data_IF_209705673319
#
_entry.id   IF_209705673319
#
_cell.length_a   1.000
_cell.length_b   1.000
_cell.length_c   1.000
_cell.angle_alpha   90.00
_cell.angle_beta   90.00
_cell.angle_gamma   90.00
#
_symmetry.space_group_name_H-M   'P 1'
#
loop_
_entity.id
_entity.type
_entity.pdbx_description
1 polymer ?
#
# COMPACT_ATOMS: atom_id res chain seq x y z
N UNK A 1 27.32 35.97 52.07
CA UNK A 1 27.43 34.38 51.41
C UNK A 1 26.03 34.05 51.50
N UNK A 2 24.81 33.82 51.90
CA UNK A 2 23.58 33.48 51.74
C UNK A 2 23.24 33.77 50.26
N UNK A 3 23.49 34.76 49.03
CA UNK A 3 22.79 35.13 47.61
C UNK A 3 23.76 34.32 47.26
N UNK A 4 25.08 33.98 47.21
CA UNK A 4 26.08 33.04 46.41
C UNK A 4 25.33 31.66 46.53
N UNK A 5 24.78 31.29 47.51
CA UNK A 5 24.50 29.38 47.40
C UNK A 5 23.05 29.61 46.91
N UNK A 6 21.71 30.80 46.66
CA UNK A 6 20.84 30.79 46.29
C UNK A 6 21.53 30.63 44.39
N UNK A 7 22.14 31.55 43.95
CA UNK A 7 22.14 31.70 42.55
C UNK A 7 23.37 29.89 41.74
N UNK A 8 24.09 29.52 42.90
CA UNK A 8 24.25 28.19 42.56
C UNK A 8 23.73 27.17 42.51
N UNK A 9 22.33 27.17 43.32
CA UNK A 9 21.11 26.29 43.37
C UNK A 9 20.19 26.53 42.36
N UNK A 10 20.24 27.88 41.94
CA UNK A 10 19.51 28.28 40.72
C UNK A 10 20.17 28.00 39.42
N UNK A 11 21.45 27.83 39.50
CA UNK A 11 22.18 27.73 38.11
C UNK A 11 21.70 25.54 37.64
N UNK A 12 22.05 25.09 38.99
CA UNK A 12 22.09 23.38 38.98
C UNK A 12 21.01 23.66 38.33
N UNK A 13 19.46 23.99 39.12
CA UNK A 13 18.16 24.01 38.57
C UNK A 13 17.71 24.36 36.98
N UNK A 14 18.53 25.28 36.28
CA UNK A 14 18.49 25.79 34.72
C UNK A 14 19.21 24.75 34.51
N UNK A 15 20.09 24.31 34.30
CA UNK A 15 21.64 23.34 34.05
C UNK A 15 20.43 22.00 33.93
N UNK A 16 19.66 21.24 34.83
CA UNK A 16 18.51 20.30 34.84
C UNK A 16 17.85 20.27 34.27
N UNK A 17 16.95 21.70 33.87
CA UNK A 17 16.10 21.62 33.39
C UNK A 17 16.86 21.76 31.69
N UNK A 18 17.56 22.24 31.07
CA UNK A 18 18.00 22.29 29.75
C UNK A 18 18.64 21.05 29.45
N UNK A 19 18.87 20.30 30.49
CA UNK A 19 19.18 18.90 30.05
C UNK A 19 18.30 18.02 29.82
N UNK A 20 16.90 18.09 31.01
CA UNK A 20 16.28 17.35 30.71
C UNK A 20 15.16 17.91 29.64
N UNK A 21 15.48 19.12 28.85
CA UNK A 21 14.42 19.35 27.84
C UNK A 21 14.98 19.08 26.58
N UNK A 22 16.52 18.82 26.56
CA UNK A 22 17.09 18.53 25.03
C UNK A 22 17.27 16.84 25.71
N UNK A 23 17.27 15.77 26.18
CA UNK A 23 16.83 14.68 26.24
C UNK A 23 15.16 14.13 25.73
N UNK A 24 14.48 15.06 26.75
CA UNK A 24 13.11 14.74 25.80
C UNK A 24 12.80 15.29 24.29
N UNK A 25 13.48 16.16 23.74
CA UNK A 25 13.09 16.51 22.47
C UNK A 25 13.99 15.23 21.61
N UNK A 26 14.95 14.83 22.21
CA UNK A 26 15.86 13.79 21.74
C UNK A 26 14.96 12.41 21.94
N UNK A 27 14.17 12.41 22.60
CA UNK A 27 13.43 11.05 22.67
C UNK A 27 12.03 10.27 21.62
N UNK A 28 11.94 12.43 21.83
CA UNK A 28 10.18 12.72 20.77
C UNK A 28 11.01 11.80 19.70
N UNK A 29 12.19 12.57 19.05
CA UNK A 29 12.59 12.67 17.39
C UNK A 29 12.92 11.15 17.50
N UNK A 30 13.30 10.08 18.51
CA UNK A 30 13.65 8.85 18.03
C UNK A 30 12.48 8.06 18.02
N UNK A 31 11.22 8.34 18.98
CA UNK A 31 9.68 7.80 18.60
C UNK A 31 9.26 7.97 17.32
N UNK A 32 9.23 9.23 16.43
CA UNK A 32 8.83 9.51 15.13
C UNK A 32 9.58 8.52 14.42
N UNK A 33 10.78 8.91 14.33
CA UNK A 33 11.39 7.47 13.82
C UNK A 33 11.17 6.35 13.70
N UNK A 34 11.19 5.69 15.13
CA UNK A 34 10.51 4.43 15.28
C UNK A 34 9.08 4.17 14.97
N UNK A 35 8.52 5.36 14.98
CA UNK A 35 6.85 4.91 14.51
C UNK A 35 6.62 4.58 12.81
N UNK A 36 7.50 5.55 12.16
CA UNK A 36 8.17 5.07 11.03
C UNK A 36 8.54 3.87 10.32
N UNK A 37 9.61 3.87 11.56
CA UNK A 37 9.91 2.15 10.83
C UNK A 37 9.08 1.17 11.27
N UNK A 38 7.76 0.70 12.40
CA UNK A 38 7.26 0.60 12.28
C UNK A 38 6.03 0.37 11.37
N UNK A 39 5.63 1.27 10.48
CA UNK A 39 4.51 0.96 9.35
C UNK A 39 4.81 0.82 8.28
N UNK A 40 6.27 0.84 7.78
CA UNK A 40 6.98 0.39 6.85
C UNK A 40 6.91 -1.34 6.95
N UNK A 41 7.16 -1.88 7.87
CA UNK A 41 6.93 -3.14 7.44
C UNK A 41 5.88 -4.00 7.65
N UNK A 42 4.60 -3.42 7.97
CA UNK A 42 3.29 -3.57 7.75
C UNK A 42 2.78 -3.27 6.20
N UNK A 43 3.46 -2.34 5.85
CA UNK A 43 2.79 -1.63 4.36
C UNK A 43 3.73 -2.63 3.39
N UNK A 44 4.68 -2.84 3.77
CA UNK A 44 5.41 -4.35 2.80
C UNK A 44 5.03 -5.44 2.78
N UNK A 45 4.27 -5.80 3.69
CA UNK A 45 3.60 -7.45 3.84
C UNK A 45 2.11 -7.50 3.14
N UNK A 46 1.38 -6.01 3.43
CA UNK A 46 0.19 -6.03 2.83
C UNK A 46 0.69 -6.10 0.83
N UNK A 47 1.62 -4.69 0.36
CA UNK A 47 2.04 -5.07 -0.73
C UNK A 47 2.42 -6.24 -1.10
N UNK A 48 3.35 -7.32 -0.69
CA UNK A 48 3.59 -8.65 -1.19
C UNK A 48 2.41 -9.49 -0.74
N UNK A 49 1.64 -9.20 0.21
CA UNK A 49 0.40 -9.97 0.23
C UNK A 49 -0.61 -10.03 -0.95
N UNK A 50 -1.11 -9.01 -1.46
CA UNK A 50 -1.49 -8.20 -2.86
C UNK A 50 -1.15 -8.44 -3.77
N UNK A 51 0.10 -8.61 -4.04
CA UNK A 51 1.29 -9.32 -5.32
C UNK A 51 0.64 -10.53 -5.70
N UNK A 52 1.00 -11.48 -4.12
CA UNK A 52 0.98 -12.72 -4.55
C UNK A 52 -0.57 -13.27 -4.85
N UNK A 53 -1.87 -12.57 -4.82
CA UNK A 53 -2.85 -12.82 -4.76
C UNK A 53 -3.30 -11.75 -6.54
N UNK A 54 -2.37 -11.25 -6.69
CA UNK A 54 -2.52 -10.88 -8.13
C UNK A 54 -1.83 -11.76 -9.34
N UNK A 55 -0.87 -12.41 -8.72
CA UNK A 55 -0.21 -13.84 -9.65
C UNK A 55 -0.72 -14.64 -9.42
N UNK A 56 -1.57 -14.92 -8.22
CA UNK A 56 -2.53 -16.19 -8.30
C UNK A 56 -3.69 -16.42 -9.35
N UNK A 57 -3.72 -14.83 -9.23
CA UNK A 57 -5.56 -14.58 -9.71
C UNK A 57 -5.07 -14.35 -11.55
N UNK A 58 -3.88 -14.11 -12.22
CA UNK A 58 -3.13 -14.38 -13.16
C UNK A 58 -3.35 -15.53 -13.49
N UNK A 59 -2.72 -16.41 -12.76
CA UNK A 59 -2.56 -17.73 -13.36
C UNK A 59 -3.85 -18.63 -13.48
N UNK A 60 -5.45 -18.31 -12.79
CA UNK A 60 -6.45 -18.60 -12.56
C UNK A 60 -7.49 -18.55 -13.61
N UNK A 61 -7.09 -16.67 -14.09
CA UNK A 61 -7.12 -16.56 -15.31
C UNK A 61 -6.67 -17.05 -16.45
N UNK A 62 -5.59 -17.18 -16.42
CA UNK A 62 -4.50 -17.82 -17.72
C UNK A 62 -5.22 -19.09 -18.01
N UNK A 63 -5.41 -19.83 -16.89
CA UNK A 63 -5.90 -21.02 -16.54
C UNK A 63 -7.55 -21.56 -17.36
N UNK A 64 -8.11 -20.23 -16.85
CA UNK A 64 -9.86 -20.62 -17.87
C UNK A 64 -9.70 -19.87 -18.83
N UNK A 65 -8.76 -18.95 -19.37
CA UNK A 65 -8.63 -18.31 -20.73
C UNK A 65 -7.97 -19.61 -21.75
N UNK A 66 -7.13 -20.56 -21.07
CA UNK A 66 -7.21 -21.59 -21.93
C UNK A 66 -7.36 -22.19 -23.15
N UNK A 67 -7.18 -22.36 -24.40
CA UNK A 67 -8.17 -22.56 -25.47
C UNK A 67 -8.79 -24.32 -24.94
N UNK A 68 -7.52 -24.91 -24.38
CA UNK A 68 -8.36 -26.47 -24.56
C UNK A 68 -9.36 -26.46 -23.24
N UNK A 69 -9.11 -25.26 -22.14
CA UNK A 69 -10.47 -25.34 -21.25
C UNK A 69 -11.44 -24.50 -21.29
N UNK A 70 -11.80 -23.34 -22.78
CA UNK A 70 -13.18 -23.06 -23.01
C UNK A 70 -13.72 -24.24 -24.00
N UNK A 71 -12.62 -24.63 -24.68
CA UNK A 71 -13.39 -25.91 -25.80
C UNK A 71 -13.73 -26.79 -24.86
N UNK A 72 -13.44 -27.06 -23.76
CA UNK A 72 -14.10 -27.91 -22.56
C UNK A 72 -15.38 -27.64 -22.00
N UNK A 73 -15.88 -26.20 -21.62
CA UNK A 73 -16.61 -25.11 -21.26
C UNK A 73 -17.70 -24.92 -22.51
N UNK A 74 -17.25 -25.25 -23.80
CA UNK A 74 -18.17 -24.85 -24.90
C UNK A 74 -19.09 -26.37 -25.41
N UNK A 75 -18.18 -27.61 -24.97
CA UNK A 75 -19.03 -29.51 -24.56
C UNK A 75 -20.25 -29.07 -23.81
N UNK A 76 -19.97 -28.68 -22.64
CA UNK A 76 -21.13 -28.61 -21.70
C UNK A 76 -22.58 -27.83 -22.05
N UNK A 77 -23.61 -28.55 -21.68
CA UNK A 77 -24.66 -28.13 -22.27
C UNK A 77 -25.43 -26.98 -21.80
N UNK A 78 -24.77 -26.35 -20.61
CA UNK A 78 -24.77 -25.26 -20.15
C UNK A 78 -24.31 -24.03 -20.41
N UNK A 79 -23.24 -24.27 -21.39
CA UNK A 79 -22.74 -22.93 -22.12
C UNK A 79 -22.96 -23.39 -23.65
N UNK A 80 -23.97 -24.20 -23.81
CA UNK A 80 -24.60 -24.44 -25.73
C UNK A 80 -24.96 -23.31 -26.19
N UNK A 81 -25.22 -22.52 -25.75
CA UNK A 81 -25.71 -21.20 -26.13
C UNK A 81 -24.31 -20.15 -26.54
N UNK A 82 -23.44 -20.28 -26.14
CA UNK A 82 -21.90 -19.70 -25.99
C UNK A 82 -21.30 -20.05 -27.95
N UNK A 83 -21.83 -19.16 -28.69
CA UNK A 83 -21.40 -19.49 -30.19
C UNK A 83 -20.32 -18.22 -30.43
N UNK A 84 -19.24 -18.77 -31.02
CA UNK A 84 -17.91 -17.80 -31.44
C UNK A 84 -18.78 -16.60 -32.24
N UNK A 85 -18.93 -15.60 -31.98
CA UNK A 85 -19.63 -14.61 -33.17
C UNK A 85 -19.32 -14.50 -34.57
N UNK A 86 -19.80 -14.71 -35.18
CA UNK A 86 -19.91 -14.04 -36.59
C UNK A 86 -19.13 -13.02 -36.88
N UNK A 87 -18.33 -13.11 -37.69
CA UNK A 87 -17.43 -10.86 -38.49
C UNK A 87 -19.01 -9.99 -38.29
N UNK A 88 -19.99 -10.15 -38.70
CA UNK A 88 -20.94 -9.84 -38.55
C UNK A 88 -21.82 -9.26 -37.76
N UNK A 89 -21.64 -10.02 -36.55
CA UNK A 89 -21.93 -9.97 -35.06
C UNK A 89 -21.26 -8.58 -34.19
N UNK A 90 -20.12 -8.20 -34.81
CA UNK A 90 -19.26 -7.77 -33.81
C UNK A 90 -19.23 -6.26 -34.30
N UNK A 91 -20.50 -5.49 -33.25
CA UNK A 91 -20.21 -4.00 -32.80
C UNK A 91 -19.36 -3.68 -32.83
N UNK A 92 -18.53 -2.76 -33.54
CA UNK A 92 -16.98 -1.90 -33.05
C UNK A 92 -17.57 -0.24 -32.92
N UNK A 93 -17.67 -0.55 -31.87
CA UNK A 93 -17.78 1.17 -31.56
C UNK A 93 -16.44 2.00 -31.32
N UNK A 94 -16.59 3.51 -32.19
CA UNK A 94 -15.31 4.18 -32.99
C UNK A 94 -15.33 5.01 -31.12
N UNK A 95 -13.85 5.11 -31.25
CA UNK A 95 -13.99 5.74 -30.03
C UNK A 95 -14.05 7.24 -30.15
N UNK A 96 -14.83 7.82 -28.96
CA UNK A 96 -15.44 9.18 -29.14
C UNK A 96 -14.27 10.13 -29.14
N UNK A 97 -13.59 10.66 -30.68
CA UNK A 97 -12.73 11.51 -30.76
C UNK A 97 -12.79 13.04 -29.18
N UNK A 98 -11.70 12.94 -28.93
CA UNK A 98 -11.82 13.83 -27.86
C UNK A 98 -12.02 15.21 -27.82
N UNK A 99 -13.10 15.73 -27.30
CA UNK A 99 -13.38 17.36 -27.85
C UNK A 99 -11.92 18.29 -27.34
N UNK A 100 -11.93 18.59 -28.69
CA UNK A 100 -10.46 19.74 -28.70
C UNK A 100 -11.55 21.36 -28.50
N UNK A 101 -11.35 21.60 -27.00
CA UNK A 101 -11.58 23.10 -26.37
C UNK A 101 -10.47 23.73 -26.26
#
# INVERSE_FOLDING_TARGET
>A
MMNTRKVLFFQILVCISCAAFTLYGLIDRQNELTELRLAIPSLKKEVERIEKDNIRLSYEIDRFESPIHLMELQRKPEFGHLHYPYKNDIVVLEEPQPLQD
#
